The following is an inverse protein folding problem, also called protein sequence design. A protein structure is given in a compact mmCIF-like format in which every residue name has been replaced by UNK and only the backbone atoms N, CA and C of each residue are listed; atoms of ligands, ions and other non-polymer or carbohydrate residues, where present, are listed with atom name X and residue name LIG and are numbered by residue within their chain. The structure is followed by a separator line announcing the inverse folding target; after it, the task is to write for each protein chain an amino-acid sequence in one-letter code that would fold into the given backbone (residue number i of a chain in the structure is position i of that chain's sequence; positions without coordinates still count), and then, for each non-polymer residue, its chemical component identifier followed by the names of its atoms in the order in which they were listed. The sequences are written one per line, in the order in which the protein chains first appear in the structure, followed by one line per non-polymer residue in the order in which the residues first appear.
data_IF_935202575180
#
_entry.id   IF_935202575180
#
_cell.length_a   1.000
_cell.length_b   1.000
_cell.length_c   1.000
_cell.angle_alpha   90.00
_cell.angle_beta   90.00
_cell.angle_gamma   90.00
#
_symmetry.space_group_name_H-M   'P 1'
#
loop_
_entity.id
_entity.type
_entity.pdbx_description
1 polymer ?
#
# COMPACT_ATOMS: atom_id res chain seq x y z
N UNK A 1 -13.51 -16.59 -10.56
CA UNK A 1 -12.49 -16.59 -9.61
C UNK A 1 -11.29 -16.66 -9.26
N UNK A 2 -10.66 -15.69 -9.24
CA UNK A 2 -9.25 -15.50 -9.16
C UNK A 2 -8.47 -16.60 -7.88
N UNK A 3 -7.95 -17.31 -7.96
CA UNK A 3 -7.29 -18.27 -7.36
C UNK A 3 -6.33 -17.51 -6.11
N UNK A 4 -7.22 -17.01 -4.71
CA UNK A 4 -6.10 -16.20 -4.16
C UNK A 4 -5.65 -17.18 -3.08
N UNK A 5 -4.36 -16.67 -3.08
CA UNK A 5 -3.48 -17.66 -2.27
C UNK A 5 -3.23 -17.37 -0.76
N UNK A 6 -3.41 -18.06 0.10
CA UNK A 6 -2.85 -17.58 2.03
C UNK A 6 -1.68 -16.96 1.28
N UNK A 7 -1.40 -15.91 2.13
CA UNK A 7 -0.17 -14.87 2.18
C UNK A 7 0.31 -15.21 3.56
N UNK A 8 -0.29 -15.12 4.98
CA UNK A 8 -0.42 -15.46 6.41
C UNK A 8 -1.00 -14.39 6.86
N UNK A 9 -0.75 -14.48 7.95
CA UNK A 9 -1.64 -13.62 9.28
C UNK A 9 -0.82 -12.28 9.32
N UNK A 10 -2.05 -11.02 9.82
CA UNK A 10 -1.44 -9.81 10.17
C UNK A 10 -1.62 -9.65 11.41
N UNK A 11 -2.21 -10.41 12.06
CA UNK A 11 -2.64 -10.77 13.30
C UNK A 11 -3.17 -11.83 13.72
N UNK A 12 -3.28 -12.11 14.75
CA UNK A 12 -3.30 -13.58 15.60
C UNK A 12 -3.35 -13.03 17.32
N UNK A 13 -4.93 -13.03 17.72
CA UNK A 13 -4.85 -13.05 18.81
C UNK A 13 -4.25 -14.14 19.76
N UNK A 14 -4.08 -13.91 21.35
CA UNK A 14 -3.19 -15.25 22.08
C UNK A 14 -3.88 -16.17 22.07
N UNK A 15 -5.65 -15.82 22.10
CA UNK A 15 -6.85 -16.58 22.71
C UNK A 15 -7.53 -17.59 21.30
N UNK A 16 -6.78 -17.03 20.09
CA UNK A 16 -7.41 -17.52 18.52
C UNK A 16 -8.84 -17.34 18.53
N UNK A 17 -9.27 -15.77 19.48
CA UNK A 17 -10.93 -15.74 19.17
C UNK A 17 -10.69 -15.08 17.86
N UNK A 18 -9.67 -14.10 17.49
CA UNK A 18 -9.80 -13.01 16.44
C UNK A 18 -8.40 -12.81 15.60
N UNK A 19 -8.56 -13.47 14.23
CA UNK A 19 -7.24 -13.75 13.44
C UNK A 19 -7.64 -12.75 11.81
N UNK A 20 -6.84 -12.31 11.76
CA UNK A 20 -6.26 -11.53 10.14
C UNK A 20 -5.91 -11.83 9.39
N UNK A 21 -6.56 -12.84 8.54
CA UNK A 21 -5.63 -13.29 7.56
C UNK A 21 -5.67 -12.62 6.14
N UNK A 22 -4.30 -12.66 5.42
CA UNK A 22 -4.13 -12.19 3.97
C UNK A 22 -4.13 -13.24 3.05
N UNK A 23 -5.19 -13.12 2.32
CA UNK A 23 -4.61 -13.78 0.53
C UNK A 23 -4.02 -12.81 -0.28
N UNK A 24 -3.72 -13.39 -1.28
CA UNK A 24 -2.90 -12.74 -2.81
C UNK A 24 -3.20 -13.67 -3.66
N UNK A 25 -3.40 -13.11 -4.93
CA UNK A 25 -3.56 -13.75 -6.10
C UNK A 25 -1.86 -14.21 -6.43
N UNK A 26 -1.70 -15.06 -7.25
CA UNK A 26 -0.50 -15.31 -8.23
C UNK A 26 0.27 -14.65 -8.60
N UNK A 27 -0.41 -13.05 -8.86
CA UNK A 27 0.40 -11.90 -9.72
C UNK A 27 0.24 -11.06 -8.49
N UNK A 28 0.44 -11.17 -7.46
CA UNK A 28 0.46 -10.06 -6.26
C UNK A 28 -0.69 -8.89 -6.59
N UNK A 29 -1.67 -8.69 -7.57
CA UNK A 29 -2.53 -7.62 -8.05
C UNK A 29 -3.60 -7.28 -7.21
N UNK A 30 -3.93 -8.32 -6.79
CA UNK A 30 -5.22 -8.14 -5.46
C UNK A 30 -4.67 -8.68 -4.21
N UNK A 31 -4.89 -8.53 -3.37
CA UNK A 31 -4.90 -8.85 -1.70
C UNK A 31 -6.53 -8.34 -1.25
N UNK A 32 -6.32 -9.74 -0.37
CA UNK A 32 -7.80 -10.03 0.44
C UNK A 32 -7.74 -10.06 1.82
N UNK A 33 -8.17 -9.24 2.84
CA UNK A 33 -7.71 -9.38 4.29
C UNK A 33 -9.09 -10.30 4.76
N UNK A 34 -9.10 -10.65 5.19
CA UNK A 34 -10.06 -11.59 6.06
C UNK A 34 -9.90 -11.34 7.39
N UNK A 35 -11.20 -10.68 8.16
CA UNK A 35 -11.22 -10.87 9.70
C UNK A 35 -11.95 -11.98 10.05
N UNK A 36 -10.88 -13.06 10.59
CA UNK A 36 -11.63 -14.26 11.27
C UNK A 36 -11.99 -13.82 12.61
N UNK A 37 -13.42 -13.77 13.41
CA UNK A 37 -13.66 -13.59 14.73
C UNK A 37 -14.53 -15.29 15.66
N UNK A 38 -14.00 -15.90 16.26
CA UNK A 38 -14.27 -17.02 16.67
C UNK A 38 -15.12 -16.50 18.04
N UNK A 39 -16.35 -16.22 17.82
CA UNK A 39 -17.05 -15.88 19.00
C UNK A 39 -17.32 -17.93 19.76
N UNK A 40 -17.32 -18.20 20.84
CA UNK A 40 -17.05 -19.56 21.36
C UNK A 40 -17.71 -20.75 21.17
N UNK A 41 -19.16 -20.86 20.51
CA UNK A 41 -20.21 -21.38 19.81
C UNK A 41 -20.03 -21.01 18.64
N UNK A 42 -20.31 -20.42 18.15
CA UNK A 42 -20.87 -19.93 16.49
C UNK A 42 -19.57 -19.57 15.40
N UNK A 43 -19.05 -20.44 14.33
CA UNK A 43 -18.38 -20.02 13.36
C UNK A 43 -18.22 -18.84 12.79
N UNK A 44 -17.46 -18.08 13.24
CA UNK A 44 -17.39 -17.08 12.77
C UNK A 44 -17.45 -15.95 11.61
N UNK A 45 -18.17 -15.12 11.96
CA UNK A 45 -18.32 -14.00 10.84
C UNK A 45 -17.61 -13.69 10.20
N UNK A 46 -16.58 -14.07 8.98
CA UNK A 46 -15.79 -13.70 8.00
C UNK A 46 -15.66 -12.25 7.43
N UNK A 47 -15.15 -11.17 7.84
CA UNK A 47 -15.52 -9.73 6.66
C UNK A 47 -14.57 -9.99 6.13
N UNK A 48 -14.93 -10.19 5.20
CA UNK A 48 -13.49 -9.76 3.62
C UNK A 48 -13.48 -8.50 3.44
N UNK A 49 -12.39 -8.01 3.25
CA UNK A 49 -12.10 -6.84 2.83
C UNK A 49 -10.97 -6.83 1.14
N UNK A 50 -11.21 -6.50 -0.11
CA UNK A 50 -10.19 -6.50 -1.90
C UNK A 50 -9.92 -5.06 -1.36
N UNK A 51 -8.59 -5.56 -1.35
CA UNK A 51 -7.35 -4.18 -1.85
C UNK A 51 -6.68 -4.31 -3.15
N UNK A 52 -6.20 -3.33 -3.74
CA UNK A 52 -5.45 -3.30 -4.27
C UNK A 52 -3.93 -3.59 -4.24
N UNK A 53 -3.34 -3.66 -4.48
CA UNK A 53 -1.43 -3.50 -4.30
C UNK A 53 -1.51 -2.23 -3.55
N UNK A 54 -1.81 -0.74 -4.42
CA UNK A 54 -1.46 0.39 -3.56
C UNK A 54 -2.25 0.17 -2.45
N UNK A 55 -3.52 0.04 -2.43
CA UNK A 55 -4.42 0.41 -1.31
C UNK A 55 -3.81 -0.52 -0.04
N UNK A 56 -3.68 -1.69 -0.56
CA UNK A 56 -3.07 -2.49 0.74
C UNK A 56 -1.63 -2.35 1.04
N UNK A 57 -0.69 -1.66 0.63
CA UNK A 57 0.64 -0.82 0.87
C UNK A 57 0.60 0.05 1.81
N UNK A 58 -0.84 0.67 1.53
CA UNK A 58 -1.36 2.24 2.82
C UNK A 58 -2.10 1.58 3.61
N UNK A 59 -2.93 0.76 3.68
CA UNK A 59 -3.63 0.22 4.53
C UNK A 59 -2.53 -0.54 6.20
N UNK A 60 -1.27 -1.30 5.36
CA UNK A 60 0.08 -1.89 6.41
C UNK A 60 0.54 -0.60 6.82
N UNK A 61 1.08 0.47 5.82
CA UNK A 61 1.62 1.49 6.39
C UNK A 61 0.51 2.12 7.52
N UNK A 62 -0.19 2.29 7.58
CA UNK A 62 -0.74 2.98 8.53
C UNK A 62 -1.48 2.00 9.92
N UNK A 63 -1.08 0.97 9.80
CA UNK A 63 -1.37 -0.13 10.58
C UNK A 63 0.02 -0.16 11.29
N UNK A 64 1.46 -0.24 10.72
CA UNK A 64 2.79 0.45 11.22
C UNK A 64 2.59 1.74 11.74
N UNK A 65 2.45 2.29 11.48
CA UNK A 65 2.25 3.80 11.72
C UNK A 65 1.49 4.06 13.28
N UNK A 66 0.36 3.47 13.47
CA UNK A 66 -0.24 3.29 14.95
C UNK A 66 0.10 2.08 15.65
N UNK A 67 0.46 1.01 15.69
CA UNK A 67 1.70 0.43 16.51
C UNK A 67 2.65 1.25 16.92
N UNK A 68 2.99 1.74 16.25
CA UNK A 68 4.68 2.63 16.18
C UNK A 68 4.02 3.48 17.29
N UNK A 69 3.23 4.32 16.76
CA UNK A 69 2.51 5.40 17.96
C UNK A 69 2.52 4.72 19.25
N UNK A 70 1.85 3.56 19.31
CA UNK A 70 1.56 3.23 21.10
C UNK A 70 2.76 2.24 21.57
N UNK A 71 3.77 1.44 20.54
CA UNK A 71 4.59 1.33 20.94
C UNK A 71 5.69 2.44 21.73
N UNK A 72 5.75 3.75 21.29
CA UNK A 72 6.59 5.12 21.74
C UNK A 72 6.10 5.30 22.88
N UNK A 73 4.68 5.30 23.09
CA UNK A 73 4.09 5.51 24.16
C UNK A 73 4.50 4.47 25.44
N UNK A 74 4.77 3.09 25.04
CA UNK A 74 5.03 2.21 25.78
C UNK A 74 6.25 2.50 26.59
N UNK A 75 7.38 3.04 25.24
CA UNK A 75 8.86 2.90 25.08
C UNK A 75 9.12 4.22 26.61
N UNK A 76 8.12 5.53 25.98
CA UNK A 76 7.91 6.39 27.48
C UNK A 76 7.92 5.87 28.71
N UNK A 77 6.95 4.74 28.56
CA UNK A 77 6.26 4.33 30.30
C UNK A 77 7.39 3.41 30.91
N UNK A 78 8.49 3.10 30.30
CA UNK A 78 9.70 2.71 30.90
C UNK A 78 9.98 0.87 30.38
N UNK A 79 8.94 0.93 29.33
CA UNK A 79 9.42 -0.66 28.45
C UNK A 79 10.27 -0.63 27.36
N UNK A 80 11.60 -1.48 27.66
CA UNK A 80 12.51 -1.39 26.84
C UNK A 80 11.89 -2.34 25.51
N UNK A 81 11.30 -1.72 24.36
CA UNK A 81 11.15 -1.95 22.73
C UNK A 81 11.66 -1.75 21.77
N UNK A 82 12.06 -3.04 20.88
CA UNK A 82 13.12 -2.99 20.29
C UNK A 82 11.93 -2.47 18.64
N UNK A 83 12.07 -0.85 18.62
CA UNK A 83 11.38 -0.43 17.49
C UNK A 83 11.98 -0.12 16.25
N UNK A 84 13.17 -0.23 15.97
CA UNK A 84 14.22 0.20 14.88
C UNK A 84 13.66 -0.64 13.81
N UNK A 85 13.39 -1.99 13.74
CA UNK A 85 12.74 -2.65 13.17
C UNK A 85 11.71 -2.12 12.14
N UNK A 86 10.66 -1.82 13.41
CA UNK A 86 9.44 -1.16 12.66
C UNK A 86 9.63 0.44 11.63
N UNK A 87 10.73 1.37 12.32
CA UNK A 87 11.06 2.32 12.08
C UNK A 87 11.65 2.51 10.73
N UNK A 88 12.68 1.22 10.33
CA UNK A 88 13.13 0.60 9.19
C UNK A 88 12.15 0.45 8.24
N UNK A 89 11.20 -0.41 8.48
CA UNK A 89 10.02 -0.88 7.52
C UNK A 89 9.44 0.28 7.64
N UNK A 90 8.67 1.50 7.80
CA UNK A 90 8.02 2.65 8.25
C UNK A 90 8.57 3.17 6.62
N UNK A 91 9.92 3.67 6.96
CA UNK A 91 10.91 4.36 5.85
C UNK A 91 11.22 4.08 4.69
N UNK A 92 11.13 2.68 4.43
CA UNK A 92 11.08 1.96 3.78
C UNK A 92 10.05 1.96 2.62
N UNK A 93 8.70 1.49 3.38
CA UNK A 93 7.48 2.06 2.64
C UNK A 93 7.25 3.14 1.90
N UNK A 94 8.06 4.11 3.09
CA UNK A 94 7.55 6.01 2.71
C UNK A 94 8.41 6.16 1.57
N UNK A 95 9.63 5.53 1.56
CA UNK A 95 10.51 6.15 0.20
C UNK A 95 10.02 5.30 -1.19
N UNK A 96 9.20 4.12 -0.96
CA UNK A 96 8.89 3.90 -2.14
C UNK A 96 7.71 4.53 -2.61
N UNK A 97 6.58 4.87 -1.80
CA UNK A 97 5.48 5.83 -1.79
C UNK A 97 5.86 7.33 -2.55
N UNK A 98 7.05 7.26 -1.92
CA UNK A 98 7.22 8.99 -2.54
C UNK A 98 8.21 8.73 -4.12
N UNK A 99 8.79 7.76 -4.00
CA UNK A 99 9.03 7.32 -5.18
C UNK A 99 8.16 7.51 -6.80
N UNK A 100 7.18 6.71 -6.15
CA UNK A 100 6.29 6.16 -7.47
C UNK A 100 5.62 7.61 -7.53
N UNK A 101 5.16 8.40 -6.69
CA UNK A 101 4.42 9.72 -6.91
C UNK A 101 5.07 10.91 -7.50
N UNK A 102 6.94 10.15 -7.41
CA UNK A 102 7.69 11.56 -8.49
C UNK A 102 7.67 10.72 -9.70
N UNK A 103 7.83 9.51 -10.13
CA UNK A 103 7.19 9.11 -11.62
C UNK A 103 6.32 10.03 -12.26
N UNK A 104 4.86 9.78 -11.19
CA UNK A 104 3.90 10.51 -12.01
C UNK A 104 4.13 11.25 -12.01
N UNK A 105 4.61 12.45 -11.71
CA UNK A 105 4.66 13.83 -11.72
C UNK A 105 5.59 13.98 -13.01
N UNK A 106 6.65 13.08 -13.00
CA UNK A 106 8.08 13.66 -14.03
C UNK A 106 7.29 12.89 -15.47
N UNK A 107 6.29 12.16 -15.48
CA UNK A 107 5.20 11.38 -16.66
C UNK A 107 4.46 12.35 -16.94
N UNK A 108 3.72 12.76 -16.41
CA UNK A 108 2.89 13.83 -16.63
C UNK A 108 3.59 15.55 -17.32
N UNK A 109 4.93 15.71 -16.51
CA UNK A 109 5.40 16.47 -17.20
C UNK A 109 6.10 16.81 -18.28
N UNK A 110 6.74 15.34 -18.81
CA UNK A 110 7.30 14.66 -19.86
C UNK A 110 5.86 14.51 -21.24
N UNK A 111 5.05 13.93 -20.63
CA UNK A 111 3.77 14.22 -21.61
C UNK A 111 3.68 15.57 -22.12
N UNK A 112 3.75 16.82 -21.28
CA UNK A 112 3.22 17.97 -21.67
C UNK A 112 4.07 18.62 -22.40
N UNK A 113 5.70 18.42 -21.74
CA UNK A 113 6.59 19.25 -23.35
C UNK A 113 6.55 18.49 -24.55
N UNK A 114 6.07 17.13 -24.57
CA UNK A 114 6.22 16.18 -26.05
C UNK A 114 5.48 17.43 -27.02
N UNK A 115 4.10 17.51 -26.09
CA UNK A 115 2.89 18.12 -26.96
C UNK A 115 3.05 19.73 -27.52
N UNK A 116 3.89 19.66 -26.58
CA UNK A 116 4.11 21.84 -26.75
C UNK A 116 5.54 21.02 -27.81
N UNK A 117 6.16 20.75 -27.79
CA UNK A 117 7.03 20.77 -29.15
C UNK A 117 6.51 20.15 -30.47
N UNK A 118 5.58 19.44 -29.86
CA UNK A 118 4.78 19.08 -31.33
C UNK A 118 3.93 20.22 -32.09
N UNK A 119 3.39 20.79 -30.92
CA UNK A 119 2.92 22.25 -31.28
C UNK A 119 3.64 23.28 -32.53
N UNK A 120 4.89 23.14 -31.92
CA UNK A 120 5.59 24.26 -32.18
C UNK A 120 6.27 23.35 -33.70
N UNK A 121 6.46 22.38 -33.82
CA UNK A 121 6.66 22.07 -34.71
C UNK A 121 5.52 21.94 -35.82
N UNK A 122 4.63 21.51 -35.79
CA UNK A 122 3.29 21.66 -36.65
C UNK A 122 2.84 22.98 -37.26
N UNK A 123 3.24 23.96 -35.87
CA UNK A 123 3.08 25.42 -36.46
C UNK A 123 4.43 25.86 -37.76
N UNK A 124 6.08 25.26 -37.41
CA UNK A 124 6.92 25.81 -37.91
C UNK A 124 6.65 24.77 -39.49
N UNK A 125 5.85 23.75 -39.28
CA UNK A 125 5.72 23.11 -40.93
C UNK A 125 4.15 23.83 -41.32
N UNK A 126 3.43 24.40 -40.72
CA UNK A 126 2.33 24.90 -41.25
C UNK A 126 2.47 26.32 -42.21
N UNK A 127 3.32 27.42 -41.21
CA UNK A 127 4.26 28.66 -41.63
C UNK A 127 5.12 28.39 -43.48
N UNK A 128 6.28 27.43 -43.09
CA UNK A 128 6.84 27.10 -44.11
C UNK A 128 5.84 26.30 -45.24
N UNK A 129 4.53 26.06 -44.95
CA UNK A 129 3.86 25.64 -46.47
C UNK A 129 2.87 27.04 -47.07
N UNK A 130 2.90 27.88 -45.87
CA UNK A 130 1.87 29.30 -46.73
C UNK A 130 3.12 30.31 -47.15
N UNK A 131 3.96 30.46 -46.76
CA UNK A 131 5.06 30.86 -47.38
C UNK A 131 6.10 30.48 -47.99
#
# INVERSE_FOLDING_TARGET
MNDLLFKGFLYESRTGEISVAVYTDINSTCYRIAIIGSKSEQRGESIFADYTKEEYEQFILSVCRNKYRLLKAYEASGYTLDVDDINKLIRKMEKRAEIKRLIVRFSIIAFNVIWILLIILLLGLFFSYIF
#
